data_IF_012911886212
#
_entry.id   IF_012911886212
#
_cell.length_a   1.000
_cell.length_b   1.000
_cell.length_c   1.000
_cell.angle_alpha   90.00
_cell.angle_beta   90.00
_cell.angle_gamma   90.00
#
_symmetry.space_group_name_H-M   'P 1'
#
loop_
_entity.id
_entity.type
_entity.pdbx_description
1 polymer ?
#
# COMPACT_ATOMS: atom_id res chain seq x y z
N UNK A 1 -21.91 13.55 -1.47
CA UNK A 1 -21.16 12.05 -2.95
C UNK A 1 -21.48 12.61 -4.10
N UNK A 2 -20.58 12.13 -5.03
CA UNK A 2 -20.88 12.45 -6.68
C UNK A 2 -20.73 11.46 -7.19
N UNK A 3 -21.29 10.55 -7.84
CA UNK A 3 -20.96 9.04 -8.14
C UNK A 3 -20.75 9.71 -10.48
N UNK A 4 -19.64 8.80 -10.22
CA UNK A 4 -19.60 9.52 -11.74
C UNK A 4 -18.89 7.96 -12.88
N UNK A 5 -19.42 7.73 -13.50
CA UNK A 5 -19.29 5.95 -14.04
C UNK A 5 -18.78 6.98 -15.19
N UNK A 6 -17.10 6.53 -15.25
CA UNK A 6 -16.14 6.47 -16.34
C UNK A 6 -15.36 6.10 -15.65
N UNK A 7 -14.40 5.98 -17.35
CA UNK A 7 -12.72 5.49 -17.09
C UNK A 7 -11.88 6.35 -16.22
N UNK A 8 -11.89 6.30 -14.74
CA UNK A 8 -10.79 7.46 -14.11
C UNK A 8 -10.02 8.18 -14.64
N UNK A 9 -9.02 7.75 -15.75
CA UNK A 9 -8.05 7.89 -16.01
C UNK A 9 -8.06 8.76 -17.53
N UNK A 10 -9.30 8.27 -18.48
CA UNK A 10 -10.30 9.32 -19.10
C UNK A 10 -10.95 10.49 -18.07
N UNK A 11 -11.41 10.73 -16.96
CA UNK A 11 -12.27 11.78 -16.02
C UNK A 11 -11.48 12.16 -16.14
N UNK A 12 -9.89 12.10 -15.28
CA UNK A 12 -9.17 13.21 -14.98
C UNK A 12 -8.49 14.01 -16.29
N UNK A 13 -7.99 13.30 -17.38
CA UNK A 13 -7.77 14.22 -18.64
C UNK A 13 -8.80 15.01 -18.89
N UNK A 14 -10.11 14.73 -19.09
CA UNK A 14 -10.72 15.55 -19.64
C UNK A 14 -11.79 16.76 -18.33
N UNK A 15 -11.94 16.33 -16.95
CA UNK A 15 -12.16 17.21 -15.81
C UNK A 15 -11.67 18.58 -16.24
N UNK A 16 -11.93 19.66 -15.90
CA UNK A 16 -11.28 20.94 -15.62
C UNK A 16 -11.39 21.20 -14.00
N UNK A 17 -11.84 20.03 -13.12
CA UNK A 17 -11.53 20.42 -11.70
C UNK A 17 -10.10 19.89 -10.67
N UNK A 18 -10.27 20.35 -9.81
CA UNK A 18 -9.14 20.26 -8.73
C UNK A 18 -9.48 19.79 -7.44
N UNK A 19 -8.22 18.96 -7.26
CA UNK A 19 -8.48 17.56 -5.70
C UNK A 19 -7.55 17.90 -5.09
N UNK A 20 -7.95 18.45 -3.63
CA UNK A 20 -6.68 18.03 -2.30
C UNK A 20 -6.59 16.95 -2.42
N UNK A 21 -6.89 15.85 -2.58
CA UNK A 21 -6.78 14.70 -2.49
C UNK A 21 -7.60 13.55 -3.85
N UNK A 22 -6.35 13.10 -4.32
CA UNK A 22 -6.53 12.20 -5.47
C UNK A 22 -6.24 10.62 -4.69
N UNK A 23 -7.15 9.95 -4.84
CA UNK A 23 -6.93 8.56 -4.11
C UNK A 23 -6.63 7.41 -5.54
N UNK A 24 -5.91 6.79 -5.97
CA UNK A 24 -5.96 5.11 -6.67
C UNK A 24 -6.08 4.45 -5.99
N UNK A 25 -7.41 3.63 -5.78
CA UNK A 25 -7.90 2.61 -4.92
C UNK A 25 -7.42 1.57 -5.37
N UNK A 26 -7.18 0.34 -5.15
CA UNK A 26 -6.03 -0.85 -5.38
C UNK A 26 -6.64 -1.26 -6.92
N UNK A 27 -5.49 -1.29 -7.83
CA UNK A 27 -6.01 -2.03 -9.10
C UNK A 27 -5.51 -3.81 -9.23
N UNK A 28 -5.94 -4.49 -9.60
CA UNK A 28 -5.58 -5.87 -9.58
C UNK A 28 -4.21 -5.38 -11.00
N UNK A 29 -2.78 -5.56 -10.74
CA UNK A 29 -2.38 -5.13 -11.59
C UNK A 29 -1.89 -6.16 -12.87
N UNK A 30 -2.44 -7.37 -12.95
CA UNK A 30 -2.27 -8.62 -13.98
C UNK A 30 -3.94 -8.07 -15.25
N UNK A 31 -4.45 -7.63 -14.70
CA UNK A 31 -5.90 -6.85 -15.50
C UNK A 31 -5.62 -6.01 -16.38
N UNK A 32 -5.54 -6.73 -17.99
CA UNK A 32 -5.36 -6.12 -19.16
C UNK A 32 -6.01 -4.86 -19.20
N UNK A 33 -4.69 -3.56 -19.42
CA UNK A 33 -5.07 -2.27 -19.29
C UNK A 33 -5.09 -1.98 -17.75
N UNK A 34 -4.63 -2.51 -17.07
CA UNK A 34 -4.40 -2.05 -15.03
C UNK A 34 -3.13 -1.50 -15.56
N UNK A 35 -1.97 -1.85 -15.63
CA UNK A 35 -0.71 -1.19 -15.90
C UNK A 35 -0.57 -0.11 -16.46
N UNK A 36 -1.38 0.44 -17.21
CA UNK A 36 -1.32 2.04 -17.40
C UNK A 36 -1.60 2.93 -16.26
N UNK A 37 -2.59 2.21 -15.47
CA UNK A 37 -3.04 2.80 -14.21
C UNK A 37 -1.97 3.80 -13.14
N UNK A 38 -0.39 2.80 -13.42
CA UNK A 38 0.82 2.93 -12.84
C UNK A 38 1.63 3.49 -13.85
N UNK A 39 1.06 4.11 -14.84
CA UNK A 39 2.00 4.55 -15.93
C UNK A 39 2.69 6.10 -15.65
N UNK A 40 3.65 6.88 -15.91
CA UNK A 40 4.16 7.81 -16.25
C UNK A 40 3.12 8.66 -16.26
N UNK A 41 2.03 8.99 -17.18
CA UNK A 41 1.38 9.52 -18.17
C UNK A 41 0.19 9.89 -17.10
N UNK A 42 -0.57 8.87 -16.34
CA UNK A 42 -1.46 8.78 -15.55
C UNK A 42 -1.11 9.26 -14.29
N UNK A 43 0.06 9.03 -13.80
CA UNK A 43 0.30 10.44 -12.82
C UNK A 43 0.69 11.46 -12.80
N UNK A 44 0.92 11.34 -14.15
CA UNK A 44 1.56 13.36 -14.29
C UNK A 44 -0.17 13.85 -14.54
N UNK A 45 -1.04 13.23 -14.98
CA UNK A 45 -2.40 13.35 -15.36
C UNK A 45 -2.63 13.78 -13.99
N UNK A 46 -2.54 13.27 -12.89
CA UNK A 46 -3.32 13.42 -11.75
C UNK A 46 -2.42 14.60 -10.96
N UNK A 47 -1.08 14.53 -11.10
CA UNK A 47 -0.47 15.64 -10.70
C UNK A 47 -1.15 17.06 -11.20
N UNK A 48 -1.35 17.01 -12.21
CA UNK A 48 -1.37 18.25 -13.05
C UNK A 48 -3.12 18.86 -12.43
N UNK A 49 -4.29 17.50 -12.08
CA UNK A 49 -5.32 17.50 -11.34
C UNK A 49 -5.37 18.15 -9.54
N UNK A 50 -4.08 18.01 -9.16
CA UNK A 50 -4.22 18.44 -8.01
C UNK A 50 -4.12 19.98 -7.39
N UNK A 51 -5.08 20.38 -6.08
CA UNK A 51 -4.70 21.81 -5.96
C UNK A 51 -3.49 22.26 -5.57
N UNK A 52 -2.85 23.27 -5.11
CA UNK A 52 -2.13 23.49 -4.30
C UNK A 52 -1.52 22.47 -3.02
N UNK A 53 -0.90 22.38 -2.77
CA UNK A 53 -0.64 21.61 -1.19
C UNK A 53 -1.48 20.24 -1.48
N UNK A 54 -2.17 19.51 -2.45
CA UNK A 54 -3.00 18.37 -2.95
C UNK A 54 -2.07 17.56 -2.33
N UNK A 55 -2.60 16.07 -2.34
CA UNK A 55 -1.99 14.80 -2.67
C UNK A 55 -2.39 13.71 -3.53
N UNK A 56 -1.58 12.70 -4.27
CA UNK A 56 -2.25 11.78 -4.45
C UNK A 56 -1.51 10.59 -3.83
N UNK A 57 -2.75 9.69 -3.13
CA UNK A 57 -2.33 8.45 -2.39
C UNK A 57 -2.63 7.02 -3.66
N UNK A 58 -1.62 6.60 -3.68
CA UNK A 58 -1.63 5.10 -4.75
C UNK A 58 -1.76 3.92 -4.01
N UNK A 59 -2.46 3.06 -3.55
CA UNK A 59 -2.15 1.96 -3.23
C UNK A 59 -1.65 1.06 -4.06
N UNK A 60 -1.01 -0.02 -3.68
CA UNK A 60 -0.28 -1.19 -4.13
C UNK A 60 -0.55 -2.37 -3.08
N UNK A 61 -1.47 -3.27 -3.56
CA UNK A 61 -1.71 -4.75 -2.75
C UNK A 61 -0.52 -5.11 -3.60
N UNK A 62 0.99 -5.57 -2.57
CA UNK A 62 2.21 -6.18 -2.81
C UNK A 62 1.87 -7.35 -2.18
N UNK A 63 1.01 -8.27 -2.54
CA UNK A 63 0.58 -9.50 -2.20
C UNK A 63 0.35 -9.81 -3.93
N UNK A 64 0.30 -8.96 -4.65
CA UNK A 64 0.25 -9.07 -6.41
C UNK A 64 0.69 -8.75 -7.20
N UNK A 65 2.06 -8.05 -6.33
CA UNK A 65 3.48 -7.10 -6.84
C UNK A 65 4.54 -8.04 -6.90
N UNK A 66 5.53 -8.22 -7.25
CA UNK A 66 6.81 -8.54 -7.00
C UNK A 66 7.42 -7.98 -6.67
N UNK A 67 8.85 -7.72 -5.94
CA UNK A 67 9.75 -6.55 -5.66
C UNK A 67 9.95 -5.57 -6.65
N UNK A 68 10.46 -6.44 -8.21
CA UNK A 68 10.84 -5.50 -9.02
C UNK A 68 9.40 -4.86 -9.64
N UNK A 69 8.29 -5.05 -9.44
CA UNK A 69 7.36 -4.39 -10.29
C UNK A 69 6.78 -3.18 -9.03
N UNK A 70 7.02 -3.36 -7.99
CA UNK A 70 6.95 -2.02 -6.56
C UNK A 70 7.96 -1.54 -7.28
N UNK A 71 9.29 -1.82 -7.36
CA UNK A 71 10.38 -1.08 -7.92
C UNK A 71 10.60 -0.05 -8.89
N UNK A 72 9.92 -0.53 -10.08
CA UNK A 72 9.48 -0.02 -10.98
C UNK A 72 8.02 0.97 -10.96
N UNK A 73 6.82 0.79 -10.31
CA UNK A 73 6.14 1.66 -10.06
C UNK A 73 6.59 2.50 -9.13
N UNK A 74 7.45 2.15 -7.79
CA UNK A 74 7.89 3.65 -6.82
C UNK A 74 9.11 4.48 -7.83
N UNK A 75 9.49 4.00 -8.96
CA UNK A 75 10.48 5.02 -9.86
C UNK A 75 9.91 5.75 -10.44
N UNK A 76 8.44 5.08 -10.94
CA UNK A 76 7.86 5.93 -12.17
C UNK A 76 7.49 6.91 -11.32
N UNK A 77 6.86 6.64 -10.09
CA UNK A 77 6.28 7.63 -9.06
C UNK A 77 7.24 8.63 -8.82
N UNK A 78 8.23 8.78 -8.37
CA UNK A 78 9.20 9.89 -8.12
C UNK A 78 9.95 10.58 -9.43
N UNK A 79 9.54 9.76 -10.27
CA UNK A 79 9.83 10.70 -11.78
C UNK A 79 8.75 12.14 -12.00
N UNK A 80 7.49 11.62 -11.16
CA UNK A 80 6.41 13.00 -11.40
C UNK A 80 6.11 13.94 -9.92
N UNK A 81 6.49 13.03 -8.86
CA UNK A 81 6.12 13.94 -7.41
C UNK A 81 7.67 13.94 -6.98
N UNK A 82 7.98 15.21 -6.69
CA UNK A 82 9.12 15.75 -5.91
C UNK A 82 9.57 14.73 -4.49
N UNK A 83 8.19 14.48 -3.56
CA UNK A 83 8.68 14.19 -2.57
C UNK A 83 7.75 12.88 -3.00
N UNK A 84 7.92 11.93 -1.98
CA UNK A 84 7.15 10.61 -2.16
C UNK A 84 7.58 9.73 -0.70
N UNK A 85 6.17 9.66 -0.04
CA UNK A 85 6.19 8.58 1.57
C UNK A 85 5.21 7.20 1.11
N UNK A 86 5.98 7.16 1.74
CA UNK A 86 5.41 5.45 2.01
C UNK A 86 4.70 4.99 3.52
N UNK A 87 3.78 4.70 3.17
CA UNK A 87 2.58 4.08 4.26
C UNK A 87 1.31 3.10 4.25
N UNK A 88 2.01 1.86 5.22
CA UNK A 88 1.41 0.86 5.13
C UNK A 88 -0.15 1.20 5.84
N UNK A 89 -1.00 0.03 5.03
CA UNK A 89 -2.90 -0.13 5.31
C UNK A 89 -3.09 -1.04 6.86
N UNK A 90 -1.96 -2.11 6.93
CA UNK A 90 -2.45 -2.98 7.67
C UNK A 90 -0.95 -3.60 8.14
N UNK A 91 -0.86 -4.70 9.42
CA UNK A 91 0.15 -5.38 9.87
C UNK A 91 0.48 -6.49 9.02
N UNK A 92 -0.10 -6.76 7.78
CA UNK A 92 -0.76 -8.71 7.67
C UNK A 92 1.10 -8.78 6.66
N UNK A 93 1.72 -10.08 7.23
CA UNK A 93 3.07 -10.32 6.88
C UNK A 93 2.71 -10.94 5.63
N UNK A 94 1.24 -11.46 4.94
CA UNK A 94 1.05 -11.94 3.52
C UNK A 94 0.45 -11.55 3.00
N UNK A 95 -1.07 -10.55 3.28
CA UNK A 95 -1.03 -9.54 2.47
C UNK A 95 -0.87 -8.21 2.81
N UNK A 96 0.48 -7.67 2.54
CA UNK A 96 0.20 -6.41 2.95
C UNK A 96 0.11 -5.27 1.59
N UNK A 97 -0.74 -3.99 2.01
CA UNK A 97 -0.95 -3.12 1.24
C UNK A 97 -0.10 -1.58 1.82
N UNK A 98 0.83 -1.44 1.02
CA UNK A 98 1.05 0.10 0.89
C UNK A 98 0.98 1.01 -0.17
N UNK A 99 0.94 2.22 0.20
CA UNK A 99 0.46 3.44 -0.10
C UNK A 99 1.85 4.20 -0.78
N UNK A 100 1.76 4.46 -1.65
CA UNK A 100 3.31 5.71 -2.37
C UNK A 100 2.28 7.08 -1.95
N UNK A 101 2.54 7.72 -1.31
CA UNK A 101 1.71 9.50 -1.43
C UNK A 101 2.96 10.12 -1.77
N UNK A 102 1.98 10.63 -3.00
CA UNK A 102 3.20 11.90 -3.68
C UNK A 102 2.38 13.23 -3.19
N UNK A 103 3.52 13.96 -3.40
CA UNK A 103 3.25 15.53 -3.22
C UNK A 103 3.86 16.77 -3.71
N UNK A 104 3.57 17.71 -4.48
CA UNK A 104 4.60 18.12 -5.31
C UNK A 104 5.04 19.68 -4.36
N UNK A 105 4.44 19.92 -2.96
CA UNK A 105 5.24 20.53 -2.35
C UNK A 105 4.79 19.82 -0.85
N UNK A 106 5.72 19.34 0.07
CA UNK A 106 5.76 18.27 1.13
C UNK A 106 5.70 19.58 2.02
N UNK A 107 4.67 19.16 2.96
CA UNK A 107 4.30 19.62 4.67
C UNK A 107 4.39 18.68 5.71
N UNK A 108 5.45 19.26 6.40
CA UNK A 108 5.70 18.49 7.83
C UNK A 108 4.01 18.80 8.49
N UNK A 109 3.83 17.73 8.75
CA UNK A 109 2.68 17.06 9.70
C UNK A 109 2.83 17.91 10.94
N UNK A 110 1.98 19.33 11.62
CA UNK A 110 1.74 19.33 13.08
C UNK A 110 1.39 18.25 13.75
N UNK A 111 2.03 18.12 14.88
CA UNK A 111 1.24 16.89 16.21
C UNK A 111 0.34 17.24 16.33
N UNK A 112 -0.04 18.43 16.72
CA UNK A 112 -0.96 18.62 17.87
C UNK A 112 -2.11 19.51 16.78
N UNK A 113 -2.13 19.86 15.75
CA UNK A 113 -3.43 19.83 14.04
C UNK A 113 -3.67 18.43 14.14
N UNK A 114 -2.80 17.26 14.11
CA UNK A 114 -3.05 16.03 14.12
C UNK A 114 -3.78 15.43 14.62
N UNK A 115 -3.46 15.51 15.81
CA UNK A 115 -4.27 15.25 17.05
C UNK A 115 -5.55 15.86 17.49
N UNK A 116 -5.88 17.44 16.88
CA UNK A 116 -7.22 17.39 16.81
C UNK A 116 -8.07 17.15 15.92
N UNK A 117 -7.17 16.82 14.46
CA UNK A 117 -7.82 16.64 13.06
C UNK A 117 -8.27 15.01 13.66
N UNK A 118 -7.76 13.79 14.01
CA UNK A 118 -7.89 12.24 14.81
C UNK A 118 -9.35 12.77 15.74
N UNK A 119 -8.87 13.68 16.53
CA UNK A 119 -10.25 13.54 17.66
C UNK A 119 -11.75 14.27 16.98
N UNK A 120 -11.00 14.85 15.73
CA UNK A 120 -12.60 14.79 14.87
C UNK A 120 -13.00 13.94 14.34
N UNK A 121 -12.42 13.07 13.95
CA UNK A 121 -12.75 11.96 13.15
C UNK A 121 -14.38 11.47 13.16
N UNK A 122 -15.08 10.86 12.20
CA UNK A 122 -16.69 11.02 12.47
C UNK A 122 -16.93 9.35 13.14
N UNK A 123 -17.90 9.14 14.41
CA UNK A 123 -17.49 7.78 15.02
C UNK A 123 -17.83 6.66 13.82
N UNK A 124 -18.07 6.53 12.54
CA UNK A 124 -17.82 5.83 11.71
C UNK A 124 -16.44 5.03 11.70
N UNK A 125 -15.75 5.86 11.99
CA UNK A 125 -14.06 5.94 11.94
C UNK A 125 -13.71 4.93 13.12
N UNK A 126 -13.72 3.99 12.79
CA UNK A 126 -13.52 2.74 14.07
C UNK A 126 -12.14 2.17 13.83
N UNK A 127 -10.92 2.56 13.49
CA UNK A 127 -9.61 2.70 13.29
C UNK A 127 -8.97 2.91 15.07
N UNK A 128 -8.12 1.51 15.29
CA UNK A 128 -7.22 1.88 16.36
C UNK A 128 -6.15 2.28 16.41
N UNK A 129 -5.50 2.72 15.22
CA UNK A 129 -4.28 3.46 14.92
C UNK A 129 -4.47 4.67 14.69
N UNK A 130 -5.86 5.37 14.31
CA UNK A 130 -6.21 6.61 14.54
C UNK A 130 -6.78 7.63 15.44
N UNK A 131 -6.14 6.87 16.41
CA UNK A 131 -6.85 7.59 18.07
C UNK A 131 -5.51 8.27 18.30
N UNK A 132 -4.12 8.15 18.13
CA UNK A 132 -3.29 9.45 18.26
C UNK A 132 -2.22 9.54 17.31
N UNK A 133 -1.69 10.97 17.29
CA UNK A 133 -0.60 10.97 16.45
C UNK A 133 0.92 9.54 16.29
N UNK A 134 0.68 9.20 17.43
CA UNK A 134 2.06 8.25 17.00
C UNK A 134 0.99 6.77 16.71
N UNK A 135 -0.11 6.61 16.68
CA UNK A 135 -0.37 5.28 16.05
C UNK A 135 -0.64 5.57 14.77
N UNK A 136 -0.70 6.56 14.20
CA UNK A 136 -0.29 7.57 12.62
C UNK A 136 0.80 6.41 12.29
N UNK A 137 1.54 7.59 13.15
CA UNK A 137 3.16 6.91 13.18
C UNK A 137 3.52 5.46 13.15
N UNK A 138 2.71 4.63 13.81
CA UNK A 138 3.47 3.22 13.18
C UNK A 138 2.95 2.87 11.70
N UNK A 139 2.12 3.70 11.02
CA UNK A 139 2.09 2.89 9.86
C UNK A 139 2.59 3.36 8.96
N UNK A 140 3.93 4.85 9.10
CA UNK A 140 4.58 5.30 8.83
C UNK A 140 5.74 4.36 7.98
N UNK A 141 6.36 4.01 6.84
CA UNK A 141 7.56 3.39 6.78
C UNK A 141 8.52 4.33 5.80
N UNK A 142 8.62 5.15 5.62
CA UNK A 142 9.48 6.41 4.99
C UNK A 142 9.57 7.17 3.97
N UNK A 143 10.52 8.00 4.12
CA UNK A 143 10.34 8.71 2.55
C UNK A 143 11.23 7.98 1.44
N UNK A 144 10.49 7.63 0.65
CA UNK A 144 11.76 7.45 -0.46
C UNK A 144 12.47 8.31 -1.29
N UNK A 145 12.14 9.61 -1.30
CA UNK A 145 12.94 10.28 -2.03
C UNK A 145 14.23 10.57 -1.21
N UNK A 146 14.14 10.48 -0.08
CA UNK A 146 15.21 10.36 1.15
C UNK A 146 16.29 9.53 0.93
N UNK A 147 15.58 8.19 0.11
CA UNK A 147 16.74 7.48 0.05
C UNK A 147 17.10 6.64 -1.03
N UNK A 148 18.46 7.76 -2.28
CA UNK A 148 18.98 7.31 -2.89
C UNK A 148 19.03 5.53 -3.06
N UNK A 149 18.83 5.01 -4.07
CA UNK A 149 19.08 3.71 -4.55
C UNK A 149 18.56 2.82 -3.75
N UNK A 150 17.94 2.95 -2.69
CA UNK A 150 17.02 1.74 -2.35
C UNK A 150 15.66 1.14 -3.11
N UNK A 151 16.12 1.61 -4.21
CA UNK A 151 15.03 0.89 -5.48
C UNK A 151 15.65 0.40 -7.02
N UNK A 152 17.24 0.57 -6.62
CA UNK A 152 18.17 0.47 -7.35
C UNK A 152 18.07 1.06 -8.94
N UNK A 153 18.66 0.66 -10.15
CA UNK A 153 18.19 1.27 -11.34
C UNK A 153 17.64 0.28 -12.35
N UNK A 154 16.72 0.80 -12.94
CA UNK A 154 15.50 -0.35 -13.79
C UNK A 154 14.93 0.88 -14.77
N UNK A 155 14.18 0.20 -15.20
CA UNK A 155 12.99 0.74 -16.30
C UNK A 155 11.70 1.69 -15.27
N UNK A 156 11.09 2.79 -15.92
CA UNK A 156 9.74 3.54 -15.16
C UNK A 156 8.79 2.43 -16.87
N UNK A 157 7.54 3.01 -15.83
CA UNK A 157 6.25 2.33 -16.76
C UNK A 157 5.61 3.51 -17.25
N UNK A 158 5.56 3.52 -18.84
CA UNK A 158 5.24 4.21 -19.46
C UNK A 158 3.66 3.64 -20.60
N UNK A 159 3.05 5.08 -21.14
CA UNK A 159 2.12 4.43 -21.86
C UNK A 159 3.15 3.68 -23.29
N UNK A 160 3.77 4.55 -23.96
CA UNK A 160 4.76 3.17 -24.87
C UNK A 160 5.85 2.48 -24.78
N UNK A 161 5.45 1.93 -22.95
CA UNK A 161 6.87 0.99 -22.44
C UNK A 161 6.12 0.57 -21.35
N UNK A 162 4.98 0.30 -21.65
CA UNK A 162 3.98 -0.25 -20.34
C UNK A 162 4.84 -1.74 -19.62
N UNK A 163 5.75 -1.26 -18.93
CA UNK A 163 6.18 -2.50 -18.13
C UNK A 163 5.68 -3.69 -17.39
N UNK A 164 4.37 -3.04 -16.81
CA UNK A 164 3.58 -3.38 -15.72
C UNK A 164 2.43 -4.54 -16.85
N UNK A 165 2.15 -3.84 -17.99
CA UNK A 165 1.57 -4.59 -18.28
C UNK A 165 2.03 -5.95 -18.78
N UNK A 166 3.23 -5.96 -19.45
CA UNK A 166 3.83 -7.06 -19.63
C UNK A 166 4.46 -7.90 -18.37
N UNK A 167 5.13 -7.52 -17.23
CA UNK A 167 5.43 -8.18 -16.21
C UNK A 167 4.51 -9.33 -15.37
N UNK A 168 3.17 -8.06 -14.94
CA UNK A 168 2.25 -8.56 -13.67
C UNK A 168 1.84 -9.80 -14.43
N UNK A 169 1.11 -10.07 -15.79
CA UNK A 169 0.40 -10.99 -16.05
C UNK A 169 1.29 -12.55 -16.36
N UNK A 170 3.01 -12.40 -16.69
CA UNK A 170 3.92 -13.48 -16.76
C UNK A 170 2.85 -14.31 -15.28
N UNK A 171 1.94 -15.05 -16.00
CA UNK A 171 1.19 -16.37 -15.27
C UNK A 171 1.47 -16.56 -13.64
N UNK A 172 0.42 -16.00 -12.86
CA UNK A 172 0.30 -15.88 -11.75
C UNK A 172 1.19 -16.86 -10.61
N UNK A 173 2.71 -16.28 -10.90
CA UNK A 173 4.05 -16.16 -10.11
C UNK A 173 4.53 -18.01 -9.40
N UNK A 174 5.04 -18.79 -9.81
CA UNK A 174 5.78 -19.61 -8.64
C UNK A 174 7.10 -19.31 -9.44
N UNK A 175 8.05 -19.47 -7.75
CA UNK A 175 9.37 -19.37 -7.93
C UNK A 175 9.82 -20.81 -7.99
N UNK A 176 10.90 -20.86 -7.72
CA UNK A 176 11.66 -21.87 -7.84
C UNK A 176 11.50 -23.25 -7.05
N UNK A 177 11.01 -22.87 -6.33
CA UNK A 177 10.02 -23.73 -5.46
C UNK A 177 8.78 -24.26 -5.72
N UNK A 178 7.83 -23.15 -6.90
CA UNK A 178 5.95 -23.31 -6.59
C UNK A 178 6.06 -22.32 -5.93
N UNK A 179 6.31 -21.76 -5.28
CA UNK A 179 5.68 -20.75 -4.23
C UNK A 179 5.51 -19.30 -4.70
N UNK A 180 4.76 -18.13 -4.13
CA UNK A 180 4.72 -16.79 -5.27
C UNK A 180 5.65 -15.75 -4.57
N UNK A 181 6.27 -15.41 -5.46
CA UNK A 181 7.21 -14.44 -4.92
C UNK A 181 6.80 -12.98 -5.04
N UNK A 182 5.98 -12.51 -4.29
CA UNK A 182 5.14 -11.39 -3.89
C UNK A 182 6.34 -11.00 -2.85
N UNK A 183 5.98 -9.44 -3.07
CA UNK A 183 6.81 -8.51 -2.06
C UNK A 183 6.05 -8.45 -0.80
N UNK A 184 6.10 -9.40 -0.07
CA UNK A 184 5.75 -9.64 1.27
C UNK A 184 6.67 -10.47 2.07
N UNK A 185 5.81 -10.78 3.68
CA UNK A 185 7.14 -11.53 4.22
C UNK A 185 8.27 -11.14 4.74
N UNK A 186 9.01 -11.50 4.49
CA UNK A 186 10.80 -11.17 4.86
C UNK A 186 10.94 -9.71 3.87
N UNK A 187 10.20 -10.27 2.98
CA UNK A 187 11.15 -9.08 1.77
C UNK A 187 11.06 -8.17 2.41
N UNK A 188 9.70 -7.67 2.09
CA UNK A 188 9.18 -6.07 2.74
C UNK A 188 10.20 -5.75 4.02
N UNK A 189 9.99 -6.71 5.05
CA UNK A 189 10.97 -6.36 6.20
C UNK A 189 12.22 -5.92 5.99
N UNK A 190 12.82 -6.56 4.95
CA UNK A 190 14.25 -6.61 4.57
C UNK A 190 14.49 -4.54 4.07
N UNK A 191 13.31 -4.76 2.94
CA UNK A 191 13.06 -3.01 2.24
C UNK A 191 13.17 -2.25 3.01
N UNK A 192 11.80 -2.65 4.25
CA UNK A 192 11.80 -1.55 5.06
C UNK A 192 12.88 -1.29 6.33
N UNK A 193 13.73 -1.83 6.31
CA UNK A 193 14.58 -2.11 7.23
C UNK A 193 16.29 -1.29 6.58
N UNK A 194 15.82 -1.95 5.40
CA UNK A 194 17.30 -0.88 4.03
C UNK A 194 16.70 0.52 3.55
N UNK A 195 15.25 1.17 3.69
CA UNK A 195 14.40 2.43 3.74
C UNK A 195 14.85 3.48 4.71
N UNK A 196 14.67 2.25 5.78
CA UNK A 196 15.42 3.31 7.35
C UNK A 196 16.49 3.61 7.73
N UNK A 197 17.19 2.51 7.29
CA UNK A 197 18.97 2.61 7.48
C UNK A 197 19.16 3.60 6.87
N UNK A 198 18.78 4.10 5.29
CA UNK A 198 19.36 4.95 4.32
C UNK A 198 18.58 6.36 4.29
N UNK A 199 17.61 6.41 5.28
CA UNK A 199 16.66 7.67 5.29
C UNK A 199 17.47 8.96 6.06
N UNK A 200 19.26 8.74 6.16
CA UNK A 200 19.58 9.06 7.87
C UNK A 200 20.15 10.76 6.91
N UNK A 201 20.31 10.68 5.90
CA UNK A 201 21.05 12.40 5.39
C UNK A 201 19.93 13.62 5.14
N UNK A 202 19.09 13.84 5.39
CA UNK A 202 17.93 15.18 5.39
C UNK A 202 16.81 14.41 6.27
N UNK A 203 16.05 15.85 7.21
CA UNK A 203 15.16 15.37 7.74
C UNK A 203 13.99 15.07 6.45
N UNK A 204 13.11 13.93 7.34
CA UNK A 204 12.13 13.71 7.07
C UNK A 204 10.84 14.86 6.98
N UNK A 205 10.12 14.86 5.34
CA UNK A 205 9.83 15.93 4.79
C UNK A 205 8.48 16.25 5.38
N UNK A 206 8.04 15.19 5.86
CA UNK A 206 6.35 15.06 6.27
C UNK A 206 6.26 14.67 7.67
N UNK A 207 7.03 13.50 8.14
CA UNK A 207 7.15 13.05 9.84
C UNK A 207 8.07 14.69 10.18
N UNK A 208 7.73 15.14 11.68
CA UNK A 208 8.85 15.66 12.29
C UNK A 208 9.74 15.24 12.67
N UNK A 209 10.38 15.90 13.09
CA UNK A 209 12.03 15.56 14.07
C UNK A 209 11.76 15.04 15.59
N UNK A 210 10.95 14.00 15.97
CA UNK A 210 10.37 13.81 16.91
C UNK A 210 10.73 12.58 17.43
N UNK A 211 11.38 12.60 18.86
CA UNK A 211 12.04 11.30 18.91
C UNK A 211 10.65 10.13 19.62
N UNK A 212 9.04 10.87 19.88
CA UNK A 212 8.55 9.59 20.53
C UNK A 212 7.43 9.28 19.07
N UNK A 213 7.59 10.07 17.75
CA UNK A 213 7.29 9.70 16.39
C UNK A 213 7.96 8.66 15.71
N UNK A 214 9.28 8.99 16.24
CA UNK A 214 10.37 7.89 15.83
C UNK A 214 10.25 6.71 16.55
N UNK A 215 10.07 6.40 18.09
CA UNK A 215 9.67 5.64 18.57
C UNK A 215 8.76 5.19 18.24
N UNK A 216 7.57 5.65 17.34
CA UNK A 216 6.00 4.92 17.20
C UNK A 216 6.57 4.45 15.57
N UNK A 217 7.19 5.03 14.95
CA UNK A 217 7.80 4.48 13.72
C UNK A 217 8.33 3.18 13.60
N UNK A 218 9.72 2.85 15.01
CA UNK A 218 9.95 1.75 15.19
C UNK A 218 8.79 0.93 15.64
N UNK A 219 8.31 1.08 16.59
CA UNK A 219 7.05 0.35 17.15
C UNK A 219 5.77 -0.25 15.97
N UNK A 220 5.59 0.29 14.82
CA UNK A 220 5.43 0.05 13.82
C UNK A 220 6.04 -1.24 13.01
N UNK A 221 7.60 -1.03 12.42
CA UNK A 221 8.32 -2.12 12.45
C UNK A 221 8.20 -3.22 13.27
N UNK A 222 8.39 -3.16 14.37
CA UNK A 222 8.46 -4.00 15.40
C UNK A 222 6.48 -5.02 15.49
N UNK A 223 5.76 -4.26 15.35
CA UNK A 223 4.47 -5.17 14.89
C UNK A 223 4.57 -6.15 13.95
N UNK A 224 5.30 -5.65 12.61
CA UNK A 224 5.28 -6.27 11.58
C UNK A 224 5.80 -7.56 11.73
N UNK A 225 7.18 -7.49 12.48
CA UNK A 225 8.22 -8.69 12.99
C UNK A 225 7.28 -9.09 13.94
N UNK A 226 6.60 -8.89 14.47
CA UNK A 226 5.46 -9.46 15.30
C UNK A 226 4.69 -10.70 14.61
N UNK A 227 3.84 -9.86 13.81
CA UNK A 227 3.22 -10.74 13.19
C UNK A 227 4.06 -11.63 11.85
N UNK A 228 5.08 -11.65 11.37
CA UNK A 228 6.18 -12.68 10.62
C UNK A 228 6.42 -13.31 11.92
N UNK A 229 6.65 -13.22 12.74
CA UNK A 229 6.96 -14.46 14.23
C UNK A 229 5.80 -15.40 14.45
N UNK A 230 4.90 -14.77 14.60
CA UNK A 230 3.87 -15.02 14.80
C UNK A 230 2.91 -16.33 13.35
N UNK A 231 3.33 -15.98 12.29
CA UNK A 231 3.07 -16.83 11.24
C UNK A 231 3.76 -18.05 10.95
N UNK A 232 5.23 -17.67 12.07
CA UNK A 232 6.29 -18.88 11.24
C UNK A 232 5.87 -20.04 12.75
N UNK A 233 4.77 -19.60 13.85
CA UNK A 233 5.02 -20.44 14.70
C UNK A 233 6.38 -20.22 15.61
N UNK A 234 6.61 -19.11 15.78
CA UNK A 234 7.80 -18.20 16.49
C UNK A 234 7.43 -17.60 17.80
N UNK A 235 7.01 -18.28 18.56
CA UNK A 235 6.72 -17.47 19.86
C UNK A 235 7.84 -17.17 20.60
N UNK A 236 8.58 -17.14 20.53
CA UNK A 236 10.02 -16.63 21.58
C UNK A 236 9.98 -15.34 20.75
N UNK A 237 9.90 -15.29 19.54
CA UNK A 237 10.78 -14.21 18.41
C UNK A 237 9.26 -13.32 19.05
N UNK A 238 8.16 -13.66 18.64
CA UNK A 238 6.69 -12.95 18.88
C UNK A 238 6.45 -12.24 20.44
N UNK A 239 6.97 -12.46 20.73
CA UNK A 239 7.34 -12.14 22.38
C UNK A 239 8.23 -10.96 22.70
N UNK A 240 9.25 -11.37 22.07
CA UNK A 240 9.94 -10.24 22.12
C UNK A 240 10.04 -8.96 21.77
N UNK A 241 9.47 -9.11 20.21
CA UNK A 241 8.65 -7.94 19.31
C UNK A 241 7.55 -7.45 19.94
N UNK A 242 6.55 -8.11 20.55
CA UNK A 242 5.35 -7.81 21.36
C UNK A 242 5.81 -6.75 22.45
N UNK A 243 6.78 -7.43 23.39
CA UNK A 243 7.03 -6.74 24.23
C UNK A 243 7.93 -5.08 24.20
N UNK A 244 8.62 -5.08 23.04
CA UNK A 244 9.43 -3.90 22.15
C UNK A 244 8.58 -2.79 21.77
N UNK A 245 7.04 -3.42 21.27
CA UNK A 245 5.84 -2.39 20.82
C UNK A 245 5.47 -2.23 22.18
N UNK A 246 5.34 -2.14 23.29
CA UNK A 246 4.90 -2.31 24.38
C UNK A 246 5.80 -0.92 25.25
N UNK A 247 6.73 -1.49 24.82
CA UNK A 247 7.95 -0.51 25.29
C UNK A 247 7.81 0.79 24.96
N UNK A 248 7.69 1.05 23.70
CA UNK A 248 7.73 2.04 22.76
C UNK A 248 6.62 2.94 22.42
N UNK A 249 5.23 2.23 22.64
CA UNK A 249 3.93 2.95 22.20
C UNK A 249 2.96 2.66 23.39
N UNK A 250 3.30 2.37 24.83
CA UNK A 250 2.22 2.19 25.55
C UNK A 250 1.16 2.47 25.72
N UNK A 251 0.69 3.88 25.52
CA UNK A 251 -0.56 4.71 25.41
C UNK A 251 -1.14 4.29 24.48
N UNK A 252 -0.78 3.77 22.76
CA UNK A 252 -1.49 3.01 21.88
C UNK A 252 -1.90 1.70 22.03
N UNK A 253 -1.04 1.28 22.60
CA UNK A 253 -1.38 -0.66 23.00
C UNK A 253 -2.85 -0.60 24.62
N UNK A 254 -2.39 0.52 25.60
CA UNK A 254 -3.50 0.45 26.56
C UNK A 254 -4.70 1.10 26.09
N UNK A 255 -4.94 2.38 25.02
CA UNK A 255 -5.95 2.64 24.33
C UNK A 255 -6.44 1.35 23.81
N UNK A 256 -6.25 0.42 22.96
CA UNK A 256 -6.50 -0.94 22.60
C UNK A 256 -6.75 -2.18 23.65
N UNK A 257 -6.19 -1.94 24.21
CA UNK A 257 -6.45 -3.23 25.50
C UNK A 257 -8.07 -2.95 26.44
N UNK A 258 -8.19 -1.88 26.41
CA UNK A 258 -9.88 -1.55 26.67
C UNK A 258 -10.88 -1.97 25.65
N UNK A 259 -10.46 -2.30 24.71
CA UNK A 259 -11.91 -2.63 23.33
C UNK A 259 -10.91 -4.20 23.32
N UNK A 260 -9.30 -4.78 23.03
CA UNK A 260 -9.47 -6.03 22.65
C UNK A 260 -7.27 -6.06 22.53
N UNK A 261 -7.24 -6.95 22.65
CA UNK A 261 -5.18 -7.50 22.95
C UNK A 261 -4.77 -7.23 21.88
N UNK A 262 -3.33 -7.12 21.77
CA UNK A 262 -2.44 -6.23 21.02
C UNK A 262 -2.10 -7.07 19.43
N UNK A 263 -2.33 -8.49 19.66
CA UNK A 263 -2.55 -9.62 18.28
C UNK A 263 -3.63 -9.03 17.79
N UNK A 264 -4.96 -8.18 18.17
CA UNK A 264 -5.93 -7.68 17.35
C UNK A 264 -5.10 -6.22 16.82
N UNK A 265 -4.04 -5.77 17.11
CA UNK A 265 -3.69 -4.42 16.37
C UNK A 265 -2.81 -4.78 15.17
N UNK A 266 -1.99 -6.14 14.83
CA UNK A 266 -1.61 -6.97 13.87
C UNK A 266 -3.49 -6.92 12.85
N UNK A 267 -3.91 -8.04 13.57
CA UNK A 267 -5.57 -8.00 13.14
C UNK A 267 -6.50 -7.48 12.99
N UNK A 268 -6.28 -6.01 12.99
CA UNK A 268 -6.95 -4.85 13.20
C UNK A 268 -7.93 -4.64 11.97
N UNK A 269 -7.73 -5.04 10.76
CA UNK A 269 -8.36 -4.53 9.33
C UNK A 269 -8.93 -5.94 9.57
N UNK A 270 -9.86 -6.43 9.77
CA UNK A 270 -11.03 -7.35 9.24
C UNK A 270 -11.67 -6.86 8.09
N UNK A 271 -11.57 -5.41 7.68
CA UNK A 271 -12.79 -5.41 6.53
C UNK A 271 -12.07 -5.94 5.02
N UNK A 272 -11.27 -7.32 5.25
CA UNK A 272 -11.53 -8.52 4.42
C UNK A 272 -13.12 -8.87 4.39
N UNK A 273 -13.77 -8.82 5.00
CA UNK A 273 -15.08 -9.02 4.82
C UNK A 273 -15.72 -8.59 3.26
N UNK A 274 -15.21 -7.57 3.31
CA UNK A 274 -15.60 -6.47 2.09
C UNK A 274 -15.11 -7.01 1.02
N UNK A 275 -13.61 -6.94 0.90
CA UNK A 275 -12.59 -7.67 -0.53
C UNK A 275 -12.66 -8.93 -0.81
N UNK A 276 -13.42 -10.15 0.76
CA UNK A 276 -13.19 -11.36 -0.29
C UNK A 276 -14.50 -11.59 -0.47
N UNK A 277 -15.83 -11.09 -0.11
CA UNK A 277 -16.97 -10.85 -1.14
C UNK A 277 -16.72 -10.48 -2.25
N UNK A 278 -15.60 -9.36 -2.21
CA UNK A 278 -16.13 -8.88 -3.87
C UNK A 278 -14.74 -9.84 -4.80
N UNK A 279 -13.77 -10.47 -4.03
CA UNK A 279 -13.20 -11.94 -4.97
C UNK A 279 -13.83 -12.57 -4.96
N UNK A 280 -15.08 -13.12 -3.96
CA UNK A 280 -15.73 -14.08 -4.34
C UNK A 280 -16.94 -13.78 -5.50
N UNK A 281 -17.52 -12.96 -5.59
CA UNK A 281 -18.54 -12.43 -6.77
C UNK A 281 -17.38 -11.99 -7.97
N UNK A 282 -16.14 -11.58 -7.83
CA UNK A 282 -14.90 -11.73 -9.29
C UNK A 282 -14.85 -13.17 -9.92
N UNK A 283 -14.65 -13.67 -8.83
CA UNK A 283 -14.86 -15.68 -9.43
C UNK A 283 -15.80 -16.07 -9.94
N UNK A 284 -16.77 -16.19 -9.19
CA UNK A 284 -18.32 -16.26 -9.57
C UNK A 284 -18.54 -15.73 -11.22
N UNK A 285 -18.18 -14.43 -11.45
CA UNK A 285 -18.13 -14.11 -12.80
C UNK A 285 -17.37 -14.49 -13.46
N UNK A 286 -16.05 -15.08 -13.18
CA UNK A 286 -14.83 -15.56 -14.36
C UNK A 286 -15.52 -17.13 -14.32
N UNK A 287 -16.07 -17.70 -13.91
CA UNK A 287 -16.49 -19.14 -13.66
C UNK A 287 -17.51 -18.92 -14.90
N UNK A 288 -18.89 -17.93 -14.57
CA UNK A 288 -19.94 -17.80 -15.61
C UNK A 288 -19.30 -17.23 -16.61
N UNK A 289 -17.96 -16.41 -17.17
CA UNK A 289 -17.39 -15.95 -18.17
C UNK A 289 -16.90 -17.34 -19.17
N UNK A 290 -16.21 -18.50 -18.68
CA UNK A 290 -15.85 -19.22 -19.00
C UNK A 290 -16.85 -20.30 -19.03
N UNK A 291 -17.68 -20.48 -18.51
CA UNK A 291 -19.04 -21.58 -18.62
C UNK A 291 -19.91 -20.95 -20.56
N UNK A 292 -20.12 -19.48 -20.59
CA UNK A 292 -20.49 -18.87 -21.45
C UNK A 292 -19.53 -18.99 -23.21
N UNK A 293 -18.11 -19.16 -22.59
CA UNK A 293 -17.36 -18.97 -23.81
C UNK A 293 -17.15 -20.61 -24.04
N UNK A 294 -16.62 -21.70 -23.41
CA UNK A 294 -16.81 -22.56 -23.79
C UNK A 294 -18.44 -23.31 -24.65
N UNK A 295 -19.63 -22.73 -24.32
CA UNK A 295 -21.06 -23.04 -25.19
C UNK A 295 -20.86 -22.27 -26.53
N UNK A 296 -19.69 -21.40 -26.43
CA UNK A 296 -20.13 -20.69 -27.74
C UNK A 296 -18.91 -21.39 -28.97
N UNK A 297 -17.79 -22.25 -28.56
CA UNK A 297 -17.14 -23.17 -29.21
C UNK A 297 -17.77 -24.40 -29.69
N UNK A 298 -18.03 -24.01 -31.21
CA UNK A 298 -18.71 -25.32 -31.58
C UNK A 298 -17.71 -26.72 -31.22
N UNK A 299 -17.95 -27.71 -31.34
CA UNK A 299 -17.20 -28.78 -30.61
C UNK A 299 -16.98 -29.49 -31.97
N UNK A 300 -15.81 -29.08 -32.59
CA UNK A 300 -14.42 -29.66 -33.70
C UNK A 300 -14.82 -31.31 -33.39
N UNK A 301 -15.73 -32.19 -33.72
CA UNK A 301 -15.07 -33.29 -34.61
C UNK A 301 -14.18 -34.73 -34.01
N UNK A 302 -15.88 -35.67 -33.58
CA UNK A 302 -15.40 -36.98 -33.56
C UNK A 302 -16.01 -37.59 -34.95
N UNK A 303 -14.56 -38.24 -35.56
CA UNK A 303 -15.24 -39.22 -36.60
C UNK A 303 -14.67 -40.10 -36.67
N UNK A 304 -15.56 -40.95 -37.10
CA UNK A 304 -15.57 -42.85 -37.17
C UNK A 304 -14.29 -43.11 -36.94
#
# INVERSE_FOLDING_TARGET
>A
MRLVVDDGRRYLWTTAERYDVVVGDLFIPWHAGAGSLYAREMFEGVAGRLAPGGLFCQWLPLYQLTREEFDVIARTFLGVFPSVTLWRDDFYANRPIVALVGQASPRTLDPESLRERIAGLPAWSDDPLLTSPRGLAMLYLGNLGGAPGVLGSGPINTDDHPVIEFLAPRLTRMGPAGDKDWFTGESLDVFTEELAGRSTSAPDPVLPADETLADARLAGRQLYRYALAVSRGDGAAAAGFEAEVRRLVPEVVAARERDEPVAALADARRTLGALRAEQEQLRRQMETMEQRLGEMLPSSGRAP
#
